data_IF_688612355919
#
_entry.id   IF_688612355919
#
_cell.length_a   1.000
_cell.length_b   1.000
_cell.length_c   1.000
_cell.angle_alpha   90.00
_cell.angle_beta   90.00
_cell.angle_gamma   90.00
#
_symmetry.space_group_name_H-M   'P 1'
#
loop_
_entity.id
_entity.type
_entity.pdbx_description
1 polymer ?
#
# COMPACT_ATOMS: atom_id res chain seq x y z
N UNK A 1 -53.58 -12.75 17.17
CA UNK A 1 -52.11 -13.23 17.42
C UNK A 1 -52.26 -14.66 17.96
N UNK A 2 -52.76 -15.64 16.40
CA UNK A 2 -52.70 -16.92 16.42
C UNK A 2 -52.37 -17.69 14.92
N UNK A 3 -51.32 -18.13 14.74
CA UNK A 3 -50.66 -19.07 13.97
C UNK A 3 -49.20 -19.23 13.46
N UNK A 4 -48.11 -18.29 14.18
CA UNK A 4 -46.89 -18.13 13.96
C UNK A 4 -46.17 -19.88 15.22
N UNK A 5 -47.04 -19.89 16.24
CA UNK A 5 -46.95 -21.38 17.03
C UNK A 5 -47.00 -22.49 16.53
N UNK A 6 -48.16 -22.60 15.54
CA UNK A 6 -48.94 -23.63 15.08
C UNK A 6 -47.62 -24.18 13.55
N UNK A 7 -47.16 -23.19 13.02
CA UNK A 7 -46.35 -23.30 11.82
C UNK A 7 -44.73 -23.77 12.52
N UNK A 8 -44.31 -23.52 13.15
CA UNK A 8 -43.20 -24.06 13.84
C UNK A 8 -42.97 -24.77 14.49
N UNK A 9 -44.41 -25.76 15.66
CA UNK A 9 -44.44 -27.19 16.08
C UNK A 9 -44.87 -27.74 14.98
N UNK A 10 -45.51 -27.53 13.46
CA UNK A 10 -45.89 -28.33 12.58
C UNK A 10 -44.31 -28.81 11.91
N UNK A 11 -43.02 -27.37 11.87
CA UNK A 11 -42.14 -27.82 11.35
C UNK A 11 -40.99 -28.91 12.19
N UNK A 12 -41.41 -28.71 13.45
CA UNK A 12 -40.51 -29.57 14.41
C UNK A 12 -40.77 -30.70 14.30
N UNK A 13 -42.38 -31.11 14.56
CA UNK A 13 -42.96 -32.53 14.42
C UNK A 13 -42.85 -33.01 12.65
N UNK A 14 -42.39 -32.43 12.23
CA UNK A 14 -42.03 -32.92 10.23
C UNK A 14 -40.04 -33.18 10.72
N UNK A 15 -39.69 -32.39 11.06
CA UNK A 15 -38.29 -32.49 11.18
C UNK A 15 -38.17 -33.72 12.45
N UNK A 16 -39.07 -34.23 13.13
CA UNK A 16 -38.55 -35.12 14.35
C UNK A 16 -39.03 -36.88 13.79
N UNK A 17 -39.96 -36.62 12.80
CA UNK A 17 -40.64 -37.54 12.32
C UNK A 17 -39.55 -38.29 11.21
N UNK A 18 -38.67 -37.43 11.17
CA UNK A 18 -37.75 -37.31 9.85
C UNK A 18 -36.07 -37.44 10.32
N UNK A 19 -36.14 -37.88 11.52
CA UNK A 19 -35.34 -37.74 12.33
C UNK A 19 -33.74 -38.08 11.66
N UNK A 20 -33.51 -38.82 10.50
CA UNK A 20 -32.41 -38.97 9.88
C UNK A 20 -31.90 -38.13 8.60
N UNK A 21 -33.55 -37.80 7.79
CA UNK A 21 -33.36 -36.84 6.82
C UNK A 21 -33.45 -35.54 7.24
N UNK A 22 -34.07 -35.15 8.29
CA UNK A 22 -33.51 -33.54 9.01
C UNK A 22 -32.33 -33.62 8.98
N UNK A 23 -31.40 -34.16 9.75
CA UNK A 23 -30.48 -34.48 10.21
C UNK A 23 -29.74 -33.81 9.59
N UNK A 24 -29.62 -34.76 7.89
CA UNK A 24 -28.52 -34.37 6.92
C UNK A 24 -28.97 -33.09 6.38
N UNK A 25 -30.22 -32.72 5.98
CA UNK A 25 -30.67 -31.08 5.21
C UNK A 25 -29.84 -30.34 6.17
N UNK A 26 -29.89 -30.50 7.45
CA UNK A 26 -29.04 -29.36 8.71
C UNK A 26 -27.80 -29.22 8.41
N UNK A 27 -27.17 -30.71 8.33
CA UNK A 27 -25.65 -30.74 8.02
C UNK A 27 -25.37 -30.00 6.95
N UNK A 28 -26.19 -30.03 5.97
CA UNK A 28 -25.83 -29.38 4.47
C UNK A 28 -25.85 -28.17 4.73
N UNK A 29 -26.91 -27.58 4.86
CA UNK A 29 -27.07 -26.28 5.25
C UNK A 29 -25.69 -25.53 6.02
N UNK A 30 -25.49 -26.17 7.34
CA UNK A 30 -24.35 -25.64 8.21
C UNK A 30 -23.35 -26.03 7.23
N UNK A 31 -22.72 -26.64 6.58
CA UNK A 31 -21.75 -26.74 5.88
C UNK A 31 -21.65 -25.76 4.85
N UNK A 32 -22.91 -25.77 3.91
CA UNK A 32 -22.82 -23.81 3.38
C UNK A 32 -22.73 -23.06 3.83
N UNK A 33 -23.44 -22.58 4.91
CA UNK A 33 -22.95 -21.28 6.00
C UNK A 33 -21.04 -21.33 6.38
N UNK A 34 -20.74 -22.52 6.95
CA UNK A 34 -19.63 -22.39 7.52
C UNK A 34 -18.28 -21.88 6.06
N UNK A 35 -18.67 -22.70 4.68
CA UNK A 35 -17.88 -22.37 3.78
C UNK A 35 -17.91 -20.96 3.33
N UNK A 36 -19.17 -20.45 3.44
CA UNK A 36 -19.93 -19.18 2.68
C UNK A 36 -18.63 -18.05 3.62
N UNK A 37 -18.79 -18.44 4.82
CA UNK A 37 -18.26 -17.53 5.99
C UNK A 37 -16.49 -17.81 5.54
N UNK A 38 -15.73 -18.81 5.59
CA UNK A 38 -14.84 -19.25 4.81
C UNK A 38 -14.23 -18.23 3.93
N UNK A 39 -15.13 -18.39 3.14
CA UNK A 39 -14.91 -17.77 1.33
C UNK A 39 -14.51 -15.93 1.91
N UNK A 40 -15.93 -15.69 2.95
CA UNK A 40 -15.55 -14.07 2.90
C UNK A 40 -14.08 -13.49 3.20
N UNK A 41 -14.31 -14.65 4.54
CA UNK A 41 -13.13 -14.13 5.13
C UNK A 41 -11.49 -14.19 4.76
N UNK A 42 -11.77 -15.16 3.71
CA UNK A 42 -10.21 -15.32 2.84
C UNK A 42 -10.20 -13.97 1.74
N UNK A 43 -11.51 -13.89 1.38
CA UNK A 43 -11.44 -12.76 0.48
C UNK A 43 -11.48 -11.44 0.87
N UNK A 44 -11.71 -10.97 1.96
CA UNK A 44 -11.45 -9.89 2.81
C UNK A 44 -10.29 -9.76 3.41
N UNK A 45 -10.00 -10.73 4.07
CA UNK A 45 -8.39 -10.73 3.90
C UNK A 45 -7.09 -10.27 3.02
N UNK A 46 -7.44 -11.13 2.08
CA UNK A 46 -6.90 -10.45 0.62
C UNK A 46 -7.02 -9.29 0.25
N UNK A 47 -8.23 -8.87 0.31
CA UNK A 47 -8.83 -7.50 -0.01
C UNK A 47 -7.73 -6.41 0.75
N UNK A 48 -7.96 -6.47 1.89
CA UNK A 48 -7.15 -5.66 3.05
C UNK A 48 -5.49 -5.61 2.65
N UNK A 49 -4.86 -6.77 2.88
CA UNK A 49 -3.71 -7.53 2.29
C UNK A 49 -3.36 -6.47 0.99
N UNK A 50 -4.69 -6.75 -0.25
CA UNK A 50 -3.99 -5.83 -1.37
C UNK A 50 -4.18 -4.41 -1.25
N UNK A 51 -5.03 -3.62 -0.54
CA UNK A 51 -5.38 -2.26 -0.44
C UNK A 51 -4.00 -1.78 0.49
N UNK A 52 -3.62 -2.38 1.43
CA UNK A 52 -2.54 -1.72 2.39
C UNK A 52 -1.34 -1.91 1.69
N UNK A 53 -1.06 -2.93 0.94
CA UNK A 53 0.14 -2.82 -0.18
C UNK A 53 0.00 -1.75 -1.10
N UNK A 54 -1.20 -1.85 -1.54
CA UNK A 54 -1.08 -0.15 -2.68
C UNK A 54 -1.08 1.20 -1.62
N UNK A 55 -1.86 0.98 -0.73
CA UNK A 55 -1.41 2.36 -0.16
C UNK A 55 -0.17 2.30 0.14
N UNK A 56 0.80 1.56 0.82
CA UNK A 56 2.42 1.37 1.09
C UNK A 56 2.69 2.16 -0.44
N UNK A 57 2.76 1.49 -1.63
CA UNK A 57 3.46 2.15 -2.59
C UNK A 57 2.72 3.23 -2.81
N UNK A 58 1.67 3.68 -2.78
CA UNK A 58 1.24 5.69 -3.35
C UNK A 58 2.18 5.96 -1.94
N UNK A 59 2.27 6.11 -0.80
CA UNK A 59 2.88 6.65 0.28
C UNK A 59 4.50 6.90 0.07
N UNK A 60 5.21 5.26 -0.69
CA UNK A 60 6.43 5.84 -1.20
C UNK A 60 6.29 6.55 -2.04
N UNK A 61 5.50 6.37 -3.42
CA UNK A 61 5.47 7.09 -4.32
C UNK A 61 5.60 8.74 -3.78
N UNK A 62 4.48 9.06 -3.09
CA UNK A 62 4.27 10.40 -3.12
C UNK A 62 5.75 11.18 -2.35
N UNK A 63 6.42 10.22 -1.46
CA UNK A 63 7.57 10.55 -0.56
C UNK A 63 8.59 10.46 -1.12
N UNK A 64 9.00 9.62 -2.60
CA UNK A 64 10.13 10.11 -3.39
C UNK A 64 10.14 11.73 -4.01
N UNK A 65 8.52 11.27 -4.72
CA UNK A 65 8.76 12.56 -5.78
C UNK A 65 8.72 14.22 -4.62
N UNK A 66 7.85 13.52 -3.25
CA UNK A 66 8.01 15.43 -2.64
C UNK A 66 9.36 15.24 -2.44
N UNK A 67 10.18 14.33 -1.78
CA UNK A 67 11.60 14.70 -1.88
C UNK A 67 12.37 15.20 -3.22
N UNK A 68 11.88 14.43 -4.11
CA UNK A 68 12.27 15.07 -5.86
C UNK A 68 12.40 16.56 -5.73
N UNK A 69 11.02 16.76 -5.17
CA UNK A 69 10.43 18.42 -5.48
C UNK A 69 11.38 19.34 -4.89
N UNK A 70 12.06 18.75 -3.40
CA UNK A 70 12.58 19.54 -2.62
C UNK A 70 13.49 19.60 -3.25
N UNK A 71 14.27 18.52 -3.71
CA UNK A 71 15.97 18.91 -4.31
C UNK A 71 15.58 20.04 -5.08
N UNK A 72 14.70 19.97 -6.25
CA UNK A 72 14.67 20.66 -7.26
C UNK A 72 14.26 21.94 -6.83
N UNK A 73 13.88 22.33 -5.85
CA UNK A 73 13.93 24.17 -5.55
C UNK A 73 14.85 24.33 -4.68
N UNK A 74 15.63 23.29 -4.17
CA UNK A 74 16.93 24.10 -3.47
C UNK A 74 18.12 24.04 -5.09
N UNK A 75 17.81 23.66 -5.95
CA UNK A 75 18.72 23.70 -7.47
C UNK A 75 18.31 25.03 -7.64
N UNK A 76 17.32 25.31 -7.89
CA UNK A 76 16.72 26.59 -8.47
C UNK A 76 16.68 27.60 -7.69
N UNK A 77 16.58 27.51 -6.41
CA UNK A 77 17.19 28.65 -5.56
C UNK A 77 18.49 28.62 -5.10
N UNK A 78 19.39 28.49 -5.81
CA UNK A 78 20.88 27.96 -5.68
C UNK A 78 21.67 27.81 -4.71
N UNK A 79 20.87 27.21 -3.58
CA UNK A 79 21.08 27.09 -2.37
C UNK A 79 21.98 25.77 -2.23
N UNK A 80 21.83 25.18 -3.43
CA UNK A 80 22.35 23.79 -3.74
C UNK A 80 23.60 23.64 -4.68
N UNK A 81 24.57 24.12 -4.47
CA UNK A 81 25.64 24.54 -5.31
C UNK A 81 26.26 23.39 -5.56
N UNK A 82 26.70 22.01 -4.85
CA UNK A 82 27.16 20.92 -4.91
C UNK A 82 26.46 19.66 -4.97
N UNK A 83 26.09 18.74 -5.80
CA UNK A 83 24.85 17.49 -5.75
C UNK A 83 25.64 16.59 -5.03
N UNK A 84 26.60 16.54 -4.55
CA UNK A 84 27.56 15.57 -3.95
C UNK A 84 26.86 15.57 -2.06
N UNK A 85 25.83 17.26 -2.12
CA UNK A 85 26.03 17.12 -0.52
C UNK A 85 24.56 16.46 -0.25
N UNK A 86 23.82 16.39 -1.50
CA UNK A 86 22.18 15.46 -1.20
C UNK A 86 22.56 14.62 -1.11
N UNK A 87 23.81 13.45 -0.82
CA UNK A 87 23.79 12.02 -0.52
C UNK A 87 23.39 11.83 0.88
N UNK A 88 22.99 12.91 1.88
CA UNK A 88 22.98 12.55 3.32
C UNK A 88 21.56 13.29 3.45
N UNK A 89 20.79 13.67 2.53
CA UNK A 89 19.67 14.86 2.63
C UNK A 89 18.37 13.66 3.14
N UNK A 90 18.16 13.24 3.89
CA UNK A 90 17.25 12.91 5.04
C UNK A 90 16.09 13.77 5.33
N UNK A 91 15.03 13.85 4.49
CA UNK A 91 13.72 14.75 4.72
C UNK A 91 12.84 14.30 5.99
N UNK A 92 13.75 14.22 7.26
CA UNK A 92 13.03 13.99 8.46
C UNK A 92 11.06 14.12 8.84
N UNK A 93 10.92 15.56 7.44
CA UNK A 93 9.56 15.87 7.58
C UNK A 93 8.37 15.16 6.98
N UNK A 94 8.76 14.42 5.90
CA UNK A 94 8.00 13.36 5.77
C UNK A 94 8.29 11.80 6.34
N UNK A 95 9.39 11.95 6.88
CA UNK A 95 9.70 10.70 8.15
C UNK A 95 8.53 11.02 9.34
N UNK A 96 8.26 12.02 9.95
CA UNK A 96 7.41 12.00 11.08
C UNK A 96 5.82 11.54 10.75
N UNK A 97 5.64 11.97 9.36
CA UNK A 97 4.23 12.05 8.96
C UNK A 97 3.62 10.24 8.46
N UNK A 98 4.63 9.28 8.06
CA UNK A 98 4.48 8.25 7.83
C UNK A 98 5.14 6.90 8.42
N UNK A 99 4.58 6.22 9.74
CA UNK A 99 5.53 5.63 10.21
C UNK A 99 6.10 4.25 9.46
N UNK A 100 7.01 4.05 10.12
CA UNK A 100 8.12 2.81 9.72
C UNK A 100 8.21 2.83 7.58
N UNK A 101 8.83 3.95 7.38
CA UNK A 101 8.79 5.16 6.64
C UNK A 101 10.29 5.09 6.59
N UNK A 102 11.28 5.03 5.41
CA UNK A 102 12.70 5.25 5.24
C UNK A 102 12.79 5.82 3.43
N UNK A 103 13.76 7.13 3.97
CA UNK A 103 13.90 8.68 2.38
C UNK A 103 15.50 7.90 2.64
N UNK A 104 16.12 7.23 1.23
CA UNK A 104 17.51 7.58 0.84
C UNK A 104 18.03 8.52 -0.22
N UNK A 105 18.70 8.92 -0.21
CA UNK A 105 19.00 9.57 -1.36
C UNK A 105 20.72 9.59 -2.00
N UNK A 106 20.40 8.85 -3.32
CA UNK A 106 21.97 8.68 -3.64
C UNK A 106 22.42 9.58 -5.23
N UNK A 107 23.50 9.91 -5.52
CA UNK A 107 24.03 11.06 -6.21
C UNK A 107 24.68 9.89 -7.18
N UNK A 108 24.68 9.91 -8.59
CA UNK A 108 25.65 9.02 -9.13
C UNK A 108 26.06 10.25 -10.26
N UNK A 109 27.38 10.21 -10.39
CA UNK A 109 27.90 11.10 -11.93
C UNK A 109 27.77 10.19 -12.66
N UNK A 110 26.95 10.22 -13.86
CA UNK A 110 27.48 9.83 -15.55
C UNK A 110 28.32 10.75 -15.89
N UNK A 111 28.86 9.71 -16.99
CA UNK A 111 30.40 11.16 -17.47
C UNK A 111 29.60 11.60 -18.61
N UNK A 112 30.11 12.90 -18.78
CA UNK A 112 29.68 14.12 -19.88
C UNK A 112 28.66 15.25 -19.37
N UNK A 113 29.02 15.11 -17.92
CA UNK A 113 28.82 16.52 -17.33
C UNK A 113 27.31 15.76 -17.21
N UNK A 114 26.23 14.84 -16.58
CA UNK A 114 25.44 14.65 -16.18
C UNK A 114 25.16 13.71 -14.73
N UNK A 115 24.46 13.99 -13.78
CA UNK A 115 24.43 14.00 -12.49
C UNK A 115 22.71 13.20 -12.46
N UNK A 116 22.67 11.83 -11.78
CA UNK A 116 21.55 11.20 -11.67
C UNK A 116 21.16 11.51 -9.94
N UNK A 117 20.52 11.85 -9.74
CA UNK A 117 19.75 11.58 -8.69
C UNK A 117 18.77 10.68 -8.09
N UNK A 118 19.03 9.49 -7.71
CA UNK A 118 18.11 8.23 -7.11
C UNK A 118 17.68 8.93 -5.85
N UNK A 119 16.47 9.14 -5.60
CA UNK A 119 15.34 9.04 -4.44
C UNK A 119 14.62 8.15 -4.18
N UNK A 120 15.37 7.20 -3.26
CA UNK A 120 14.67 5.65 -2.71
C UNK A 120 14.05 6.09 -1.49
N UNK A 121 12.57 5.65 -1.43
CA UNK A 121 11.63 5.58 -0.71
C UNK A 121 11.02 3.82 -0.17
N UNK A 122 10.92 3.69 1.22
CA UNK A 122 10.40 2.72 1.53
C UNK A 122 9.92 3.12 2.65
N UNK A 123 8.33 2.34 2.54
CA UNK A 123 7.08 2.34 3.60
C UNK A 123 6.50 0.89 3.30
N UNK A 124 6.80 0.56 4.75
CA UNK A 124 6.83 -0.91 5.05
C UNK A 124 7.16 -1.81 4.27
N UNK A 125 6.25 -2.78 3.24
CA UNK A 125 6.82 -3.64 2.43
C UNK A 125 6.90 -3.32 1.05
N UNK A 126 6.82 -2.09 1.01
CA UNK A 126 7.19 -1.51 -0.50
C UNK A 126 8.06 -0.40 -0.70
N UNK A 127 8.74 -0.48 -1.82
CA UNK A 127 9.69 0.48 -1.95
C UNK A 127 9.78 1.15 -3.93
N UNK A 128 10.14 2.49 -3.75
CA UNK A 128 10.46 3.48 -4.92
C UNK A 128 11.26 4.24 -5.65
N UNK A 129 11.95 4.32 -6.27
CA UNK A 129 13.10 4.68 -6.69
C UNK A 129 12.62 5.83 -7.55
N UNK A 130 12.56 7.17 -7.00
CA UNK A 130 12.38 8.32 -8.25
C UNK A 130 13.73 8.70 -8.28
N UNK A 131 13.88 8.85 -10.22
CA UNK A 131 15.36 9.04 -10.85
C UNK A 131 14.94 10.34 -11.33
N UNK A 132 16.24 11.56 -11.11
CA UNK A 132 16.43 12.72 -11.48
C UNK A 132 17.27 12.66 -12.15
N UNK A 133 17.34 13.41 -13.16
CA UNK A 133 18.84 13.38 -14.00
C UNK A 133 19.01 14.84 -14.33
N UNK A 134 20.07 15.15 -14.38
CA UNK A 134 20.66 16.73 -14.20
C UNK A 134 21.52 17.05 -15.32
N UNK A 135 21.73 18.03 -15.92
CA UNK A 135 22.69 18.42 -16.73
C UNK A 135 23.72 19.91 -16.33
N UNK A 136 25.01 19.80 -16.20
CA UNK A 136 25.88 20.63 -15.77
C UNK A 136 26.16 21.44 -16.91
N UNK A 137 25.47 22.84 -16.62
CA UNK A 137 26.18 23.91 -17.64
C UNK A 137 26.67 24.76 -16.63
N UNK A 138 27.81 24.93 -16.69
CA UNK A 138 28.78 26.11 -15.97
C UNK A 138 28.47 25.58 -14.51
N UNK A 139 27.77 26.35 -13.50
CA UNK A 139 27.60 26.78 -12.29
C UNK A 139 25.92 26.40 -12.09
N UNK A 140 25.50 25.66 -12.93
CA UNK A 140 23.80 25.64 -13.06
C UNK A 140 23.67 24.21 -12.72
N UNK A 141 22.74 23.74 -12.17
CA UNK A 141 22.46 22.06 -12.61
C UNK A 141 20.62 22.59 -13.47
N UNK A 142 20.42 21.38 -14.77
CA UNK A 142 18.93 21.84 -15.66
C UNK A 142 18.57 20.60 -15.59
N UNK A 143 17.19 20.23 -15.27
CA UNK A 143 16.96 19.20 -15.15
C UNK A 143 16.82 18.46 -16.41
N UNK A 144 16.69 17.54 -16.90
CA UNK A 144 16.43 16.53 -18.23
C UNK A 144 15.48 15.57 -17.99
N UNK A 145 14.15 16.03 -18.51
CA UNK A 145 12.96 15.79 -18.79
C UNK A 145 12.66 14.49 -19.74
#
# INVERSE_FOLDING_TARGET
MKDRTSLWKRVISKLRDNDGTSLILVTVIAIIIVTGIIILRVTMSSLWASADKQLSQDQAYMMATSMGDSIDELIRSGQLTNLDSVNNLTDNSVKDAIPNSEISVSVTEQGGGYTVITVHARVAYSEYDYRLVYFKAGSTYMRQY
#
